data_IF_463059484870
#
_entry.id   IF_463059484870
#
_cell.length_a   1.000
_cell.length_b   1.000
_cell.length_c   1.000
_cell.angle_alpha   90.00
_cell.angle_beta   90.00
_cell.angle_gamma   90.00
#
_symmetry.space_group_name_H-M   'P 1'
#
loop_
_entity.id
_entity.type
_entity.pdbx_description
1 polymer ?
#
# COMPACT_ATOMS: atom_id res chain seq x y z
N UNK A 1 -27.93 0.08 -16.60
CA UNK A 1 -27.73 0.75 -15.51
C UNK A 1 -28.36 0.77 -13.97
N UNK A 2 -29.48 0.20 -13.75
CA UNK A 2 -30.01 0.24 -12.39
C UNK A 2 -29.37 -1.05 -11.85
N UNK A 3 -29.33 -2.19 -12.60
CA UNK A 3 -28.88 -3.12 -11.93
C UNK A 3 -27.35 -3.37 -11.79
N UNK A 4 -26.47 -2.46 -11.62
CA UNK A 4 -25.37 -2.11 -11.46
C UNK A 4 -25.24 -1.35 -9.99
N UNK A 5 -26.65 -0.64 -10.08
CA UNK A 5 -26.07 0.61 -8.77
C UNK A 5 -26.81 -0.79 -8.02
N UNK A 6 -27.87 -1.30 -7.95
CA UNK A 6 -28.35 -2.26 -7.12
C UNK A 6 -27.47 -3.44 -6.45
N UNK A 7 -26.45 -4.03 -7.21
CA UNK A 7 -25.26 -4.73 -6.97
C UNK A 7 -23.88 -3.81 -6.02
N UNK A 8 -23.88 -2.87 -6.56
CA UNK A 8 -23.29 -2.04 -5.80
C UNK A 8 -23.63 -2.17 -4.04
N UNK A 9 -24.81 -1.39 -4.21
CA UNK A 9 -25.30 -1.20 -2.89
C UNK A 9 -25.03 -2.63 -1.99
N UNK A 10 -25.18 -3.57 -2.76
CA UNK A 10 -25.59 -4.96 -1.82
C UNK A 10 -23.83 -4.80 -1.71
N UNK A 11 -23.26 -5.08 -2.30
CA UNK A 11 -21.85 -5.32 -1.94
C UNK A 11 -21.08 -4.34 -0.83
N UNK A 12 -21.86 -2.88 -1.23
CA UNK A 12 -21.38 -2.17 -0.01
C UNK A 12 -21.58 -2.42 1.49
N UNK A 13 -22.38 -3.32 1.41
CA UNK A 13 -23.40 -3.93 2.81
C UNK A 13 -22.91 -4.62 3.55
N UNK A 14 -21.87 -5.68 2.34
CA UNK A 14 -20.74 -6.64 3.42
C UNK A 14 -19.78 -6.18 3.63
N UNK A 15 -19.03 -7.07 4.53
CA UNK A 15 -17.64 -6.77 5.24
C UNK A 15 -16.46 -6.98 4.72
N UNK A 16 -15.63 -5.95 4.86
CA UNK A 16 -15.69 -5.33 5.37
C UNK A 16 -15.94 -4.10 4.82
N UNK A 17 -17.23 -3.22 6.63
CA UNK A 17 -17.72 -2.00 6.16
C UNK A 17 -16.25 -1.08 5.12
N UNK A 18 -17.42 -0.56 4.31
CA UNK A 18 -16.29 0.69 3.46
C UNK A 18 -15.32 -0.37 2.13
N UNK A 19 -16.16 -1.22 2.05
CA UNK A 19 -15.62 -2.29 0.19
C UNK A 19 -16.63 -1.58 -0.76
N UNK A 20 -15.89 -1.54 -1.86
CA UNK A 20 -16.86 -0.97 -2.78
C UNK A 20 -17.15 0.65 -2.91
N UNK A 21 -16.67 1.62 -1.97
CA UNK A 21 -16.19 2.51 -1.83
C UNK A 21 -15.94 3.51 -3.15
N UNK A 22 -16.25 4.43 -4.10
CA UNK A 22 -16.02 5.33 -4.81
C UNK A 22 -14.89 6.31 -4.37
N UNK A 23 -15.06 6.64 -3.28
CA UNK A 23 -14.23 7.85 -2.77
C UNK A 23 -14.07 7.67 -1.06
N UNK A 24 -12.69 8.03 -1.01
CA UNK A 24 -12.43 8.24 0.50
C UNK A 24 -13.43 8.71 1.60
N UNK A 25 -14.57 9.62 1.11
CA UNK A 25 -15.72 10.41 1.70
C UNK A 25 -16.54 9.12 1.59
N UNK A 26 -16.65 8.00 0.81
CA UNK A 26 -18.24 7.46 0.50
C UNK A 26 -17.54 6.60 1.43
N UNK A 27 -16.29 5.34 0.99
CA UNK A 27 -15.70 4.95 2.73
C UNK A 27 -16.19 5.06 4.05
N UNK A 28 -15.35 6.08 4.45
CA UNK A 28 -15.46 6.63 5.48
C UNK A 28 -17.10 7.11 6.09
N UNK A 29 -18.01 7.30 5.54
CA UNK A 29 -19.54 7.26 5.21
C UNK A 29 -20.02 6.09 5.74
N UNK A 30 -19.61 5.01 4.98
CA UNK A 30 -20.37 3.54 5.13
C UNK A 30 -19.74 3.66 6.46
N UNK A 31 -18.76 3.58 7.07
CA UNK A 31 -17.77 2.82 7.77
C UNK A 31 -18.90 3.44 9.16
N UNK A 32 -19.10 4.92 9.50
CA UNK A 32 -20.02 5.59 10.13
C UNK A 32 -20.92 5.17 10.23
N UNK A 33 -21.59 5.03 9.56
CA UNK A 33 -23.19 4.73 9.24
C UNK A 33 -23.11 2.89 9.84
N UNK A 34 -22.45 2.26 9.19
CA UNK A 34 -22.52 0.88 10.25
C UNK A 34 -22.25 0.92 11.55
N UNK A 35 -21.64 1.86 11.98
CA UNK A 35 -21.04 2.26 12.89
C UNK A 35 -22.30 2.65 14.09
N UNK A 36 -22.73 3.60 13.58
CA UNK A 36 -24.26 3.97 13.81
C UNK A 36 -25.41 3.14 14.54
N UNK A 37 -25.13 2.13 13.55
CA UNK A 37 -26.56 1.17 14.34
C UNK A 37 -25.73 -0.11 15.08
N UNK A 38 -24.63 -0.14 15.75
CA UNK A 38 -24.26 -0.90 16.92
C UNK A 38 -23.85 -0.27 18.34
N UNK A 39 -23.72 1.01 18.13
CA UNK A 39 -23.38 2.78 18.90
C UNK A 39 -24.35 3.50 18.98
N UNK A 40 -25.66 2.71 19.88
CA UNK A 40 -26.39 3.76 20.12
C UNK A 40 -26.29 5.25 20.82
N UNK A 41 -25.05 4.78 22.06
CA UNK A 41 -25.20 5.86 22.88
C UNK A 41 -24.19 7.30 22.53
N UNK A 42 -23.55 7.15 21.73
CA UNK A 42 -22.66 8.05 20.57
C UNK A 42 -23.03 8.76 19.18
N UNK A 43 -24.56 8.26 19.00
CA UNK A 43 -25.21 8.41 18.41
C UNK A 43 -25.18 10.17 17.35
N UNK A 44 -24.89 11.14 18.49
CA UNK A 44 -25.02 12.39 18.29
C UNK A 44 -23.47 13.06 17.64
N UNK A 45 -22.47 12.24 17.86
CA UNK A 45 -21.42 12.32 17.89
C UNK A 45 -21.02 11.90 16.23
N UNK A 46 -21.52 10.76 15.99
CA UNK A 46 -21.46 9.91 15.26
C UNK A 46 -22.24 10.45 13.89
N UNK A 47 -23.08 11.13 14.07
CA UNK A 47 -23.78 11.82 13.13
C UNK A 47 -22.82 13.36 12.97
N UNK A 48 -22.17 14.10 13.90
CA UNK A 48 -21.78 14.98 13.23
C UNK A 48 -20.41 14.48 12.33
N UNK A 49 -19.78 13.31 12.73
CA UNK A 49 -18.63 12.23 12.01
C UNK A 49 -19.05 12.35 11.07
N UNK A 50 -20.18 11.61 10.37
CA UNK A 50 -20.76 11.35 9.33
C UNK A 50 -20.79 12.63 8.22
N UNK A 51 -21.48 13.81 8.44
CA UNK A 51 -21.12 15.22 7.99
C UNK A 51 -19.87 15.61 7.52
N UNK A 52 -19.46 15.78 8.52
CA UNK A 52 -17.83 15.91 8.43
C UNK A 52 -17.34 14.85 7.21
N UNK A 53 -17.25 13.56 7.36
CA UNK A 53 -16.64 12.84 6.85
C UNK A 53 -17.26 12.93 5.32
N UNK A 54 -18.73 13.14 5.04
CA UNK A 54 -19.19 13.50 3.67
C UNK A 54 -19.01 14.52 2.75
N UNK A 55 -18.56 15.47 3.42
CA UNK A 55 -18.49 17.45 2.53
C UNK A 55 -17.18 18.01 3.00
N UNK A 56 -16.78 17.62 4.37
CA UNK A 56 -15.58 18.74 4.58
C UNK A 56 -13.93 17.65 5.15
N UNK A 57 -13.79 16.85 4.74
CA UNK A 57 -12.64 15.94 4.43
C UNK A 57 -11.64 17.00 4.79
N UNK A 58 -11.29 18.04 4.02
CA UNK A 58 -10.29 19.03 3.07
C UNK A 58 -10.18 19.83 4.48
N UNK A 59 -11.33 20.73 4.99
CA UNK A 59 -11.74 21.67 6.09
C UNK A 59 -10.80 20.90 7.23
N UNK A 60 -11.01 19.22 7.63
CA UNK A 60 -10.35 18.41 8.85
C UNK A 60 -8.83 18.81 8.31
N UNK A 61 -8.71 18.05 7.15
CA UNK A 61 -6.83 17.90 6.70
C UNK A 61 -6.15 19.59 7.40
N UNK A 62 -6.66 20.68 6.81
CA UNK A 62 -6.53 22.06 6.81
C UNK A 62 -6.42 22.49 8.58
N UNK A 63 -6.96 21.47 9.72
CA UNK A 63 -6.87 22.09 10.67
C UNK A 63 -8.07 23.35 11.17
N UNK A 64 -9.28 23.58 9.83
CA UNK A 64 -9.84 25.10 10.05
C UNK A 64 -11.17 24.92 11.30
N UNK A 65 -10.71 24.87 12.16
CA UNK A 65 -11.71 24.55 13.16
C UNK A 65 -12.86 25.68 13.61
N UNK A 66 -12.45 26.79 13.14
CA UNK A 66 -13.13 27.87 13.12
C UNK A 66 -14.28 28.08 12.23
N UNK A 67 -14.47 27.44 11.58
CA UNK A 67 -15.12 27.16 10.17
C UNK A 67 -16.16 26.27 10.29
N UNK A 68 -15.40 25.35 10.93
CA UNK A 68 -16.27 24.37 10.74
C UNK A 68 -17.18 24.19 12.38
N UNK A 69 -16.99 25.42 12.81
CA UNK A 69 -17.93 25.83 14.06
C UNK A 69 -19.06 26.52 13.91
N UNK A 70 -18.41 27.73 13.07
CA UNK A 70 -19.32 28.33 12.22
C UNK A 70 -20.70 27.46 11.41
N UNK A 71 -20.26 26.64 11.04
CA UNK A 71 -20.99 25.94 10.05
C UNK A 71 -21.94 25.09 10.75
N UNK A 72 -21.22 23.96 11.45
CA UNK A 72 -22.24 23.41 12.46
C UNK A 72 -22.86 23.63 13.74
N UNK A 73 -22.11 25.00 14.04
CA UNK A 73 -22.81 25.45 15.21
C UNK A 73 -22.90 24.81 16.39
N UNK A 74 -21.86 23.82 16.13
CA UNK A 74 -21.41 22.90 17.82
C UNK A 74 -20.27 23.66 18.56
N UNK A 75 -20.47 22.93 19.68
CA UNK A 75 -19.37 23.18 20.35
C UNK A 75 -17.30 22.54 19.78
N UNK A 76 -16.38 23.39 19.87
CA UNK A 76 -15.38 22.43 19.49
C UNK A 76 -14.68 21.79 20.00
N UNK A 77 -15.07 20.98 21.06
CA UNK A 77 -15.08 19.62 21.76
C UNK A 77 -16.00 18.46 21.05
N UNK A 78 -16.70 18.85 20.53
CA UNK A 78 -17.65 18.14 19.55
C UNK A 78 -17.40 17.92 18.36
N UNK A 79 -16.68 18.70 17.38
CA UNK A 79 -15.95 18.87 16.42
C UNK A 79 -14.87 18.19 16.57
N UNK A 80 -14.15 18.04 17.72
CA UNK A 80 -12.41 17.11 18.01
C UNK A 80 -13.03 16.13 18.08
N UNK A 81 -13.92 15.40 19.26
CA UNK A 81 -14.90 13.71 19.33
C UNK A 81 -14.60 13.44 18.08
N UNK A 82 -15.47 13.83 16.89
CA UNK A 82 -16.01 13.23 15.84
C UNK A 82 -14.88 13.32 15.00
N UNK A 83 -13.52 14.34 14.65
CA UNK A 83 -12.82 14.19 14.15
C UNK A 83 -11.30 13.08 14.72
N UNK A 84 -11.67 12.54 15.53
CA UNK A 84 -11.10 11.23 16.39
C UNK A 84 -11.61 9.91 16.18
N UNK A 85 -13.04 10.35 16.00
CA UNK A 85 -13.55 9.04 15.50
C UNK A 85 -13.25 8.67 13.98
N UNK A 86 -13.07 9.57 12.83
CA UNK A 86 -13.21 9.64 11.92
C UNK A 86 -11.75 8.97 11.48
N UNK A 87 -10.85 10.09 12.33
CA UNK A 87 -9.19 9.22 12.50
C UNK A 87 -8.71 8.21 13.06
N UNK A 88 -9.89 7.18 14.18
CA UNK A 88 -9.58 5.45 14.07
C UNK A 88 -10.32 5.01 13.19
N UNK A 89 -11.06 5.18 11.74
CA UNK A 89 -11.44 4.30 10.65
C UNK A 89 -9.87 3.96 9.99
N UNK A 90 -10.75 3.20 9.33
CA UNK A 90 -9.45 2.41 8.26
C UNK A 90 -9.99 3.00 6.73
N UNK A 91 -8.94 3.80 5.85
CA UNK A 91 -9.50 4.43 4.79
C UNK A 91 -9.21 2.97 3.58
N UNK A 92 -8.55 1.83 3.50
CA UNK A 92 -8.06 1.15 3.27
C UNK A 92 -8.77 -0.24 3.69
N UNK A 93 -9.74 -0.40 3.84
CA UNK A 93 -10.45 -2.16 4.68
C UNK A 93 -9.84 -3.26 4.30
N UNK A 94 -9.67 -3.49 2.95
CA UNK A 94 -9.12 -4.17 2.52
C UNK A 94 -7.36 -4.72 3.28
N UNK A 95 -6.70 -3.77 3.22
CA UNK A 95 -5.63 -4.14 3.90
C UNK A 95 -5.11 -5.22 4.77
N UNK A 96 -6.34 -5.44 5.91
CA UNK A 96 -6.31 -6.64 6.58
C UNK A 96 -6.48 -8.26 5.94
N UNK A 97 -6.80 -8.31 4.64
CA UNK A 97 -6.95 -9.19 3.87
C UNK A 97 -5.53 -9.81 2.80
N UNK A 98 -4.50 -8.62 3.25
CA UNK A 98 -3.24 -8.99 2.40
C UNK A 98 -2.23 -9.93 2.76
N UNK A 99 -2.30 -10.93 2.46
CA UNK A 99 -1.14 -12.20 2.43
C UNK A 99 0.07 -11.28 1.78
N UNK A 100 0.80 -10.64 2.71
CA UNK A 100 2.42 -10.42 1.82
C UNK A 100 2.88 -11.28 2.41
N UNK A 101 3.15 -12.03 0.59
CA UNK A 101 3.61 -13.42 0.56
C UNK A 101 4.92 -12.58 0.66
N UNK A 102 6.24 -12.69 1.83
CA UNK A 102 7.16 -12.39 2.31
C UNK A 102 8.06 -12.12 1.10
N UNK A 103 8.69 -11.33 0.17
CA UNK A 103 9.19 -11.75 -0.94
C UNK A 103 10.48 -11.97 -0.57
N UNK A 104 10.84 -12.94 -0.67
CA UNK A 104 12.41 -13.12 -0.08
C UNK A 104 13.36 -12.53 -1.11
N UNK A 105 14.04 -11.69 -0.86
CA UNK A 105 15.01 -10.96 -1.61
C UNK A 105 16.19 -12.09 -1.29
N UNK A 106 16.70 -12.51 -2.26
CA UNK A 106 17.80 -12.68 -2.80
C UNK A 106 19.14 -11.86 -2.79
N UNK A 107 19.88 -12.19 -1.15
CA UNK A 107 21.51 -11.42 -1.42
C UNK A 107 22.43 -11.77 -2.58
N UNK A 108 22.87 -10.26 -2.63
CA UNK A 108 23.64 -10.74 -3.33
C UNK A 108 25.40 -11.28 -2.78
N UNK A 109 25.04 -11.63 -2.18
CA UNK A 109 26.48 -11.76 -1.25
C UNK A 109 25.53 -12.53 0.63
N UNK A 110 26.62 -13.79 1.02
CA UNK A 110 25.73 -14.61 1.73
C UNK A 110 27.03 -14.91 2.82
N UNK A 111 27.14 -14.47 3.69
CA UNK A 111 28.31 -14.87 4.60
C UNK A 111 27.80 -15.61 6.03
N UNK A 112 29.22 -16.92 5.69
CA UNK A 112 28.74 -18.09 6.84
C UNK A 112 30.01 -18.13 7.44
N UNK A 113 30.08 -19.43 8.34
CA UNK A 113 31.15 -18.91 8.87
C UNK A 113 31.79 -20.85 8.59
N UNK A 114 32.71 -20.48 7.95
CA UNK A 114 33.33 -22.24 8.09
C UNK A 114 33.73 -23.16 9.51
N UNK A 115 33.62 -24.32 9.16
CA UNK A 115 33.87 -25.59 9.90
C UNK A 115 35.35 -25.30 10.79
N UNK A 116 36.10 -24.35 10.24
CA UNK A 116 37.49 -23.79 11.23
C UNK A 116 36.84 -22.63 12.26
N UNK A 117 35.79 -21.88 12.04
CA UNK A 117 34.89 -21.14 13.05
C UNK A 117 35.39 -19.42 12.43
N UNK A 118 36.42 -19.26 11.13
CA UNK A 118 35.93 -18.18 10.40
C UNK A 118 34.81 -17.73 9.20
N UNK A 119 34.24 -16.70 9.47
CA UNK A 119 33.74 -15.79 8.49
C UNK A 119 34.21 -16.10 6.84
N UNK A 120 33.64 -16.49 6.06
CA UNK A 120 34.01 -16.71 4.59
C UNK A 120 32.89 -15.84 3.98
N UNK A 121 33.19 -14.91 2.81
CA UNK A 121 32.02 -14.09 2.29
C UNK A 121 31.68 -15.12 0.78
N UNK A 122 30.86 -15.59 0.65
CA UNK A 122 30.02 -15.97 -0.49
C UNK A 122 29.62 -14.83 -1.67
N UNK A 123 30.05 -14.17 -2.73
CA UNK A 123 28.86 -13.98 -3.71
C UNK A 123 27.99 -15.12 -4.02
N UNK A 124 26.43 -14.63 -4.16
CA UNK A 124 25.73 -15.22 -5.33
C UNK A 124 25.89 -15.32 -6.38
N UNK A 125 26.12 -16.28 -6.78
CA UNK A 125 26.07 -17.07 -8.20
C UNK A 125 25.21 -16.70 -9.02
N UNK A 126 23.74 -17.10 -8.37
CA UNK A 126 22.49 -16.97 -9.19
C UNK A 126 22.88 -16.06 -10.31
N UNK A 127 23.45 -14.77 -9.97
CA UNK A 127 23.65 -13.20 -10.97
C UNK A 127 25.17 -13.29 -11.91
N UNK A 128 25.27 -14.24 -11.73
CA UNK A 128 26.73 -14.59 -12.94
C UNK A 128 26.06 -15.20 -14.12
N UNK A 129 25.96 -14.49 -15.14
CA UNK A 129 25.71 -15.00 -16.89
C UNK A 129 27.24 -15.99 -16.89
N UNK A 130 26.87 -17.32 -17.55
CA UNK A 130 27.83 -18.16 -17.75
C UNK A 130 28.02 -18.14 -19.03
N UNK A 131 29.32 -17.27 -18.98
CA UNK A 131 30.02 -16.85 -20.33
C UNK A 131 30.79 -18.03 -20.81
N UNK A 132 30.35 -18.62 -22.13
CA UNK A 132 31.27 -19.78 -22.65
C UNK A 132 31.99 -19.12 -23.65
N UNK A 133 33.36 -19.00 -24.41
CA UNK A 133 33.92 -18.31 -25.22
C UNK A 133 33.81 -19.85 -26.09
N UNK A 134 33.01 -19.50 -27.05
CA UNK A 134 33.59 -20.67 -28.42
C UNK A 134 34.93 -20.59 -28.42
N UNK A 135 35.49 -21.92 -28.60
CA UNK A 135 36.94 -22.02 -28.62
C UNK A 135 37.64 -22.32 -30.17
N UNK A 136 36.61 -22.73 -31.12
CA UNK A 136 37.26 -22.95 -32.26
C UNK A 136 36.96 -21.36 -33.40
N UNK A 137 36.19 -20.48 -32.61
CA UNK A 137 36.49 -18.79 -33.17
C UNK A 137 38.29 -18.04 -32.70
N UNK A 138 37.72 -18.65 -31.51
CA UNK A 138 39.32 -18.12 -30.88
C UNK A 138 40.69 -18.64 -31.39
N UNK A 139 41.05 -19.80 -32.52
CA UNK A 139 42.07 -20.58 -32.65
C UNK A 139 41.52 -19.50 -34.32
N UNK A 140 40.86 -19.53 -35.10
CA UNK A 140 40.32 -18.75 -36.43
C UNK A 140 41.12 -17.17 -35.96
N UNK A 141 40.82 -16.68 -34.68
CA UNK A 141 41.04 -15.07 -34.41
C UNK A 141 42.63 -15.09 -34.40
N UNK A 142 43.47 -16.05 -34.16
CA UNK A 142 44.41 -16.57 -33.28
C UNK A 142 45.40 -16.46 -34.92
N UNK A 143 44.84 -17.34 -35.40
CA UNK A 143 45.50 -17.66 -37.01
C UNK A 143 45.41 -16.39 -37.84
N UNK A 144 44.64 -15.46 -37.48
CA UNK A 144 44.58 -14.32 -38.38
C UNK A 144 45.38 -13.20 -37.92
N UNK A 145 45.71 -13.28 -36.77
CA UNK A 145 46.38 -12.46 -36.02
C UNK A 145 47.95 -12.35 -36.48
N UNK A 146 48.61 -13.85 -36.57
CA UNK A 146 49.70 -14.26 -36.71
C UNK A 146 50.11 -14.01 -38.44
N UNK A 147 49.04 -14.35 -39.18
CA UNK A 147 49.11 -13.76 -40.76
C UNK A 147 49.32 -12.27 -40.73
N UNK A 148 48.44 -11.06 -40.39
CA UNK A 148 49.00 -9.69 -40.27
C UNK A 148 50.26 -9.15 -40.00
N UNK A 149 50.96 -9.80 -38.97
CA UNK A 149 52.41 -9.14 -38.08
C UNK A 149 53.46 -9.73 -38.90
N UNK A 150 53.20 -11.29 -40.69
CA UNK A 150 54.13 -11.32 -41.07
C UNK A 150 53.84 -10.60 -42.66
N UNK A 151 53.41 -9.90 -42.66
CA UNK A 151 52.48 -8.70 -43.82
C UNK A 151 53.24 -7.21 -43.58
N UNK A 152 54.35 -7.02 -42.90
CA UNK A 152 54.59 -5.71 -42.26
C UNK A 152 56.19 -5.44 -42.68
#
# INVERSE_FOLDING_TARGET
MLQLQEGLTQLQQLDPAGVGARSLSECLSLQIQRRMTTDLEHKNCLELAFLLAQNHLTKIAQKDWGKLRQLFKQSESAILEAVAIIKSLQHNPGLRFDTNVEQWMTPDVVVKLNTKGKWVVHSNQAFKPRLTLNQEYSRILKENNSKKSNSA
#
